data_IF_152598182929
#
_entry.id   IF_152598182929
#
_cell.length_a   1.000
_cell.length_b   1.000
_cell.length_c   1.000
_cell.angle_alpha   90.00
_cell.angle_beta   90.00
_cell.angle_gamma   90.00
#
_symmetry.space_group_name_H-M   'P 1'
#
loop_
_entity.id
_entity.type
_entity.pdbx_description
1 polymer ?
#
# COMPACT_ATOMS: atom_id res chain seq x y z
N UNK A 1 -8.36 -6.88 28.60
CA UNK A 1 -7.71 -7.97 27.63
C UNK A 1 -9.17 -9.03 27.81
N UNK A 2 -10.20 -8.76 26.30
CA UNK A 2 -11.36 -9.53 25.98
C UNK A 2 -10.95 -10.71 25.11
N UNK A 3 -11.27 -11.80 24.96
CA UNK A 3 -10.75 -12.96 24.79
C UNK A 3 -11.36 -12.87 23.04
N UNK A 4 -10.41 -13.09 22.39
CA UNK A 4 -10.57 -13.00 20.94
C UNK A 4 -11.39 -14.30 21.13
N UNK A 5 -12.48 -14.03 20.20
CA UNK A 5 -14.07 -14.95 19.81
C UNK A 5 -12.53 -16.51 19.25
N UNK A 6 -12.52 -17.60 19.87
CA UNK A 6 -11.60 -19.21 19.26
C UNK A 6 -12.63 -19.76 18.20
N UNK A 7 -13.30 -19.66 18.04
CA UNK A 7 -14.69 -19.90 17.48
C UNK A 7 -14.87 -19.61 15.94
N UNK A 8 -14.44 -20.00 14.50
CA UNK A 8 -14.67 -19.95 13.57
C UNK A 8 -14.76 -18.87 12.70
N UNK A 9 -13.16 -18.15 11.75
CA UNK A 9 -13.40 -17.52 11.38
C UNK A 9 -14.17 -16.91 10.16
N UNK A 10 -15.32 -17.63 10.45
CA UNK A 10 -16.39 -17.81 8.89
C UNK A 10 -17.71 -17.97 9.53
N UNK A 11 -18.25 -18.49 10.93
CA UNK A 11 -19.63 -18.13 11.66
C UNK A 11 -20.04 -17.01 12.06
N UNK A 12 -20.87 -16.55 11.32
CA UNK A 12 -21.58 -15.41 11.88
C UNK A 12 -20.98 -15.18 13.42
N UNK A 13 -20.32 -13.70 13.21
CA UNK A 13 -19.87 -13.38 14.81
C UNK A 13 -21.37 -13.09 15.14
N UNK A 14 -21.92 -13.56 16.01
CA UNK A 14 -23.12 -12.90 17.04
C UNK A 14 -23.01 -11.75 18.04
N UNK A 15 -21.36 -11.06 17.89
CA UNK A 15 -21.37 -10.01 18.34
C UNK A 15 -22.36 -8.88 18.08
N UNK A 16 -23.11 -8.57 18.74
CA UNK A 16 -24.32 -7.65 18.93
C UNK A 16 -23.55 -6.14 19.17
N UNK A 17 -22.64 -6.64 19.09
CA UNK A 17 -21.62 -5.36 19.48
C UNK A 17 -21.12 -4.70 18.06
N UNK A 18 -22.06 -3.83 17.69
CA UNK A 18 -20.65 -2.77 16.72
C UNK A 18 -19.78 -2.22 17.69
N UNK A 19 -18.66 -2.39 17.34
CA UNK A 19 -17.70 -1.66 17.83
C UNK A 19 -17.49 -0.43 17.00
N UNK A 20 -18.32 0.96 17.69
CA UNK A 20 -17.88 1.50 17.71
C UNK A 20 -16.69 2.43 17.94
N UNK A 21 -15.27 2.59 16.63
CA UNK A 21 -14.02 3.09 17.36
C UNK A 21 -14.79 4.67 17.55
N UNK A 22 -14.04 4.84 18.31
CA UNK A 22 -14.06 6.40 19.32
C UNK A 22 -13.62 7.32 18.26
N UNK A 23 -14.79 8.28 17.80
CA UNK A 23 -14.40 9.78 16.82
C UNK A 23 -13.28 10.28 17.06
N UNK A 24 -12.76 10.26 18.00
CA UNK A 24 -11.46 10.73 18.86
C UNK A 24 -10.27 10.38 18.57
N UNK A 25 -10.00 9.33 17.67
CA UNK A 25 -9.37 8.49 17.01
C UNK A 25 -8.99 8.51 15.85
N UNK A 26 -7.84 8.61 15.74
CA UNK A 26 -7.36 9.39 13.79
C UNK A 26 -7.35 7.63 13.53
N UNK A 27 -7.58 7.56 12.28
CA UNK A 27 -7.87 6.65 11.35
C UNK A 27 -6.65 6.73 10.26
N UNK A 28 -5.36 5.69 10.25
CA UNK A 28 -4.57 5.61 9.49
C UNK A 28 -4.88 5.06 8.09
N UNK A 29 -4.37 5.39 6.92
CA UNK A 29 -3.91 3.98 5.98
C UNK A 29 -2.86 4.39 5.27
N UNK A 30 -2.19 3.15 5.87
CA UNK A 30 -0.97 2.85 5.05
C UNK A 30 -0.65 2.73 3.44
N UNK A 31 -1.08 2.57 3.33
CA UNK A 31 -1.43 2.59 1.55
C UNK A 31 -2.48 2.92 0.76
N UNK A 32 -2.77 3.68 0.05
CA UNK A 32 -3.55 4.05 -1.23
C UNK A 32 -3.10 4.95 -2.14
N UNK A 33 -4.40 4.89 -3.23
CA UNK A 33 -4.01 5.94 -4.82
C UNK A 33 -5.16 6.93 -4.52
N UNK A 34 -4.94 8.08 -3.59
CA UNK A 34 -6.21 8.80 -3.28
C UNK A 34 -5.88 9.71 -5.03
N UNK A 35 -4.95 9.90 -5.89
CA UNK A 35 -5.60 10.36 -6.80
C UNK A 35 -6.50 9.69 -8.21
N UNK A 36 -6.36 8.64 -7.96
CA UNK A 36 -7.27 7.48 -8.41
C UNK A 36 -8.53 8.20 -8.69
N UNK A 37 -8.92 8.10 -7.23
CA UNK A 37 -10.53 8.68 -6.17
C UNK A 37 -10.77 9.72 -7.35
N UNK A 38 -10.23 10.70 -7.64
CA UNK A 38 -10.72 11.69 -8.30
C UNK A 38 -10.57 11.89 -9.74
N UNK A 39 -9.92 11.10 -10.31
CA UNK A 39 -9.68 10.67 -11.87
C UNK A 39 -10.94 10.06 -12.56
N UNK A 40 -12.05 9.56 -11.42
CA UNK A 40 -13.33 8.25 -11.98
C UNK A 40 -14.42 9.30 -11.78
N UNK A 41 -14.15 10.37 -11.88
CA UNK A 41 -15.46 11.51 -11.61
C UNK A 41 -16.12 11.76 -10.26
N UNK A 42 -15.31 11.28 -8.84
CA UNK A 42 -16.00 10.98 -7.58
C UNK A 42 -15.54 13.29 -7.12
N UNK A 43 -16.71 13.58 -7.01
CA UNK A 43 -16.50 15.30 -7.26
C UNK A 43 -15.63 15.24 -5.47
N UNK A 44 -14.95 16.54 -5.14
CA UNK A 44 -13.96 16.74 -3.96
C UNK A 44 -15.26 16.74 -2.68
N UNK A 45 -16.48 17.21 -3.12
CA UNK A 45 -17.21 17.27 -2.21
C UNK A 45 -17.94 16.34 -1.59
N UNK A 46 -18.03 14.96 -2.58
CA UNK A 46 -18.22 13.71 -2.40
C UNK A 46 -17.29 13.11 -0.83
N UNK A 47 -15.71 13.76 -1.25
CA UNK A 47 -14.75 13.33 -0.42
C UNK A 47 -14.79 13.92 0.98
N UNK A 48 -14.92 15.28 0.71
CA UNK A 48 -14.79 16.28 2.05
C UNK A 48 -16.40 15.89 2.68
N UNK A 49 -17.53 15.79 2.37
CA UNK A 49 -18.49 15.10 2.78
C UNK A 49 -18.63 13.90 3.80
N UNK A 50 -18.04 13.15 2.83
CA UNK A 50 -17.64 11.57 3.67
C UNK A 50 -16.81 11.39 5.25
N UNK A 51 -15.71 12.46 5.11
CA UNK A 51 -15.47 12.86 6.80
C UNK A 51 -15.49 13.81 7.02
N UNK A 52 -16.84 14.59 7.31
CA UNK A 52 -17.77 15.85 8.07
C UNK A 52 -18.07 15.67 8.75
N UNK A 53 -17.94 14.19 9.31
CA UNK A 53 -18.16 13.63 11.17
C UNK A 53 -17.04 13.99 12.00
N UNK A 54 -16.04 14.75 11.71
CA UNK A 54 -15.15 15.14 12.41
C UNK A 54 -14.05 14.21 12.81
N UNK A 55 -14.02 13.17 12.31
CA UNK A 55 -12.57 12.28 12.37
C UNK A 55 -11.72 12.70 11.92
N UNK A 56 -10.66 12.05 12.59
CA UNK A 56 -9.39 12.86 11.63
C UNK A 56 -9.03 11.76 10.79
N UNK A 57 -8.43 11.58 9.79
CA UNK A 57 -7.91 11.10 9.00
C UNK A 57 -6.85 11.23 8.59
N UNK A 58 -5.81 9.83 8.04
CA UNK A 58 -4.37 10.45 7.57
C UNK A 58 -3.96 8.91 6.53
N UNK A 59 -3.94 9.39 5.80
CA UNK A 59 -3.68 8.86 4.29
C UNK A 59 -2.45 8.99 3.99
N UNK A 60 -1.51 7.41 3.49
CA UNK A 60 -0.09 8.04 2.71
C UNK A 60 -0.88 7.49 0.96
N UNK A 61 -0.37 8.25 0.42
CA UNK A 61 -0.92 8.37 -0.52
C UNK A 61 0.46 7.70 -2.22
N UNK A 62 0.55 6.93 -2.72
CA UNK A 62 1.02 6.15 -3.09
C UNK A 62 1.00 6.82 -5.35
N UNK A 63 2.29 7.60 -5.49
CA UNK A 63 1.71 8.28 -6.85
C UNK A 63 2.88 7.73 -7.77
N UNK A 64 2.22 7.07 -8.84
CA UNK A 64 3.06 6.75 -9.68
C UNK A 64 3.24 7.47 -11.02
N UNK A 65 4.22 7.40 -11.50
CA UNK A 65 4.43 8.10 -12.51
C UNK A 65 3.65 8.48 -14.11
N UNK A 66 3.34 7.40 -13.75
CA UNK A 66 2.23 7.05 -15.18
C UNK A 66 0.89 8.06 -15.04
N UNK A 67 0.65 8.53 -13.47
CA UNK A 67 -0.78 8.88 -13.19
C UNK A 67 -0.18 10.54 -12.56
N UNK A 68 0.74 11.21 -13.57
CA UNK A 68 1.27 12.44 -13.43
C UNK A 68 1.55 12.70 -12.31
N UNK A 69 2.63 12.67 -11.65
CA UNK A 69 3.14 13.03 -10.02
C UNK A 69 2.77 14.62 -9.37
N UNK A 70 1.80 15.00 -10.57
CA UNK A 70 2.07 16.92 -10.34
C UNK A 70 0.33 17.20 -10.14
N UNK A 71 -0.81 16.02 -9.84
CA UNK A 71 -1.80 16.41 -9.43
C UNK A 71 -2.16 16.52 -7.91
N UNK A 72 -2.20 18.25 -7.83
CA UNK A 72 -2.21 18.52 -6.91
C UNK A 72 -4.15 18.56 -6.16
N UNK A 73 -4.53 18.19 -5.04
CA UNK A 73 -5.90 18.03 -4.80
C UNK A 73 -5.37 18.33 -3.66
N UNK A 74 -6.12 19.93 -3.09
CA UNK A 74 -6.46 20.89 -2.37
C UNK A 74 -7.81 19.96 -1.82
N UNK A 75 -7.52 19.22 -0.56
CA UNK A 75 -8.40 18.95 0.57
C UNK A 75 -9.13 20.39 1.52
N UNK A 76 -10.20 20.95 1.21
CA UNK A 76 -10.06 21.56 2.35
C UNK A 76 -11.13 21.37 3.96
N UNK A 77 -10.76 19.84 3.71
CA UNK A 77 -11.19 19.01 5.11
C UNK A 77 -10.49 19.51 6.31
N UNK A 78 -9.81 20.01 7.42
CA UNK A 78 -8.71 19.91 8.70
C UNK A 78 -8.41 19.01 9.26
N UNK A 79 -9.68 17.80 8.91
CA UNK A 79 -9.19 16.74 9.01
C UNK A 79 -8.73 15.38 8.60
N UNK A 80 -8.36 16.27 7.30
CA UNK A 80 -7.86 15.01 6.89
C UNK A 80 -6.36 15.05 6.06
N UNK A 81 -4.95 14.89 6.76
CA UNK A 81 -3.74 14.41 5.70
C UNK A 81 -3.63 13.88 5.60
N UNK A 82 -2.67 14.54 4.07
CA UNK A 82 -2.05 13.49 2.99
C UNK A 82 -0.60 13.21 3.39
N UNK A 83 -0.02 12.62 3.60
CA UNK A 83 1.46 12.12 2.87
C UNK A 83 1.25 11.32 1.37
N UNK A 84 2.42 11.92 1.07
CA UNK A 84 3.09 11.11 -0.64
C UNK A 84 3.92 10.54 -0.46
N UNK A 85 4.08 9.52 -1.11
CA UNK A 85 5.04 8.56 -1.78
C UNK A 85 5.13 8.46 -3.27
N UNK A 86 6.36 8.48 -3.96
CA UNK A 86 6.89 8.83 -5.09
C UNK A 86 7.24 7.75 -5.90
N UNK A 87 6.69 6.76 -6.71
CA UNK A 87 7.84 5.72 -7.00
C UNK A 87 7.56 5.57 -8.77
N UNK A 88 8.14 4.51 -9.45
CA UNK A 88 7.89 3.64 -10.48
C UNK A 88 7.60 2.32 -10.30
N UNK A 89 6.14 2.19 -10.28
CA UNK A 89 5.62 0.83 -10.74
C UNK A 89 6.17 -0.25 -11.79
N UNK A 90 6.24 -1.72 -11.08
CA UNK A 90 7.01 -2.32 -12.26
C UNK A 90 5.79 -2.94 -12.70
N UNK A 91 5.00 -2.17 -12.90
CA UNK A 91 3.58 -2.43 -14.50
C UNK A 91 3.64 -1.41 -15.19
N UNK A 92 4.50 0.00 -14.79
CA UNK A 92 4.40 1.07 -15.92
C UNK A 92 6.09 1.61 -15.94
N UNK A 93 7.11 0.70 -16.87
CA UNK A 93 8.06 0.91 -16.85
C UNK A 93 8.46 1.98 -18.13
N UNK A 94 8.79 3.29 -17.49
CA UNK A 94 8.88 4.40 -18.73
C UNK A 94 10.06 3.18 -19.91
N UNK A 95 10.07 4.45 -20.84
CA UNK A 95 10.88 3.75 -21.95
C UNK A 95 11.87 4.66 -22.04
N UNK A 96 12.34 5.83 -21.21
CA UNK A 96 13.20 6.44 -20.77
C UNK A 96 13.79 6.54 -19.01
N UNK A 97 14.33 4.78 -18.56
CA UNK A 97 14.32 4.89 -17.62
C UNK A 97 14.90 6.40 -16.73
N UNK A 98 16.65 5.82 -17.36
CA UNK A 98 17.79 7.06 -16.43
C UNK A 98 16.75 8.39 -16.13
N UNK A 99 15.85 8.63 -17.37
CA UNK A 99 15.38 10.04 -17.51
C UNK A 99 14.30 10.37 -16.13
N UNK A 100 13.19 9.51 -16.32
CA UNK A 100 12.25 9.38 -15.13
C UNK A 100 12.89 9.09 -13.20
N UNK A 101 14.03 8.73 -13.49
CA UNK A 101 14.60 8.07 -11.98
C UNK A 101 15.40 9.76 -11.83
N UNK A 102 15.67 10.37 -12.52
CA UNK A 102 16.51 11.73 -12.49
C UNK A 102 15.05 12.59 -12.21
N UNK A 103 13.93 12.42 -12.72
CA UNK A 103 12.55 13.53 -12.51
C UNK A 103 12.46 12.70 -11.20
N UNK A 104 12.32 11.62 -10.30
CA UNK A 104 12.03 11.12 -9.31
C UNK A 104 13.07 11.96 -8.42
N UNK A 105 14.22 11.98 -8.59
CA UNK A 105 14.95 12.48 -7.58
C UNK A 105 14.89 14.31 -7.48
N UNK A 106 14.48 14.58 -8.71
CA UNK A 106 13.96 16.18 -8.73
C UNK A 106 12.86 16.39 -8.05
N UNK A 107 11.58 15.62 -7.62
CA UNK A 107 10.63 15.36 -7.02
C UNK A 107 11.38 15.88 -5.59
N UNK A 108 12.11 15.05 -4.68
CA UNK A 108 12.47 14.98 -3.79
C UNK A 108 13.64 15.77 -3.47
N UNK A 109 14.33 16.71 -4.67
CA UNK A 109 15.30 17.41 -4.18
C UNK A 109 14.62 19.03 -4.56
N UNK A 110 13.14 19.03 -4.03
CA UNK A 110 12.29 20.40 -4.33
C UNK A 110 12.46 21.03 -5.51
N UNK A 111 12.63 20.53 -6.49
CA UNK A 111 12.91 21.32 -7.81
C UNK A 111 12.09 21.47 -8.35
N UNK A 112 11.07 20.94 -8.09
CA UNK A 112 9.76 21.28 -8.50
C UNK A 112 8.52 22.27 -7.66
N UNK A 113 8.89 23.45 -7.58
CA UNK A 113 7.92 24.91 -6.59
C UNK A 113 6.51 24.49 -6.40
N UNK A 114 5.71 23.55 -7.46
CA UNK A 114 4.20 22.98 -7.22
C UNK A 114 4.06 22.16 -7.01
N UNK A 115 4.55 21.31 -6.24
CA UNK A 115 4.74 19.95 -5.15
C UNK A 115 4.62 20.36 -3.93
N UNK A 116 3.13 20.54 -3.27
CA UNK A 116 2.79 20.80 -1.97
C UNK A 116 2.45 20.27 -1.26
N UNK A 117 2.70 18.60 -1.41
CA UNK A 117 2.38 17.32 -1.16
C UNK A 117 3.39 17.27 0.17
N UNK A 118 3.72 16.82 1.50
CA UNK A 118 4.74 16.10 2.08
C UNK A 118 5.12 15.09 1.18
N UNK A 119 6.09 14.67 1.05
CA UNK A 119 6.73 13.85 0.57
C UNK A 119 7.96 12.92 1.59
N UNK A 120 7.10 11.69 1.88
CA UNK A 120 7.70 11.15 2.80
C UNK A 120 8.38 9.45 2.38
N UNK A 121 7.95 9.21 1.24
CA UNK A 121 8.82 7.83 0.61
C UNK A 121 9.36 8.06 -0.88
N UNK A 122 10.38 6.44 -1.03
CA UNK A 122 10.05 6.26 -2.36
C UNK A 122 9.44 5.15 -2.66
N UNK A 123 8.27 5.24 -3.61
CA UNK A 123 7.41 3.87 -3.49
C UNK A 123 6.26 4.61 -4.72
N UNK A 124 5.75 3.61 -4.58
CA UNK A 124 5.50 2.40 -5.00
C UNK A 124 6.50 1.69 -5.88
N UNK A 125 7.08 0.74 -5.40
CA UNK A 125 8.43 -0.03 -6.19
C UNK A 125 8.47 -1.38 -5.46
N UNK A 126 9.36 -1.89 -7.22
CA UNK A 126 9.57 -3.95 -6.64
C UNK A 126 9.32 -4.29 -8.06
N UNK A 127 8.82 -5.44 -7.96
CA UNK A 127 8.92 -6.48 -8.65
C UNK A 127 7.40 -7.35 -8.93
N UNK A 128 6.57 -7.37 -10.13
CA UNK A 128 5.27 -7.49 -10.48
C UNK A 128 5.37 -8.70 -11.56
N UNK A 129 4.88 -9.99 -11.02
CA UNK A 129 5.34 -11.62 -12.10
C UNK A 129 4.18 -11.42 -13.25
N UNK A 130 2.88 -10.56 -12.88
CA UNK A 130 1.90 -10.55 -13.85
C UNK A 130 2.03 -9.00 -14.80
N UNK A 131 3.50 -8.43 -14.62
CA UNK A 131 3.44 -7.07 -15.43
C UNK A 131 4.07 -7.55 -17.16
N UNK A 132 3.96 -7.03 -18.19
CA UNK A 132 4.24 -7.36 -19.32
C UNK A 132 5.45 -6.92 -19.86
N UNK A 133 6.58 -6.54 -18.86
CA UNK A 133 8.10 -5.89 -18.85
C UNK A 133 8.71 -7.25 -17.91
N UNK A 134 10.12 -7.65 -18.38
CA UNK A 134 10.57 -8.52 -18.38
C UNK A 134 10.92 -8.08 -16.75
N UNK A 135 11.43 -9.44 -15.96
CA UNK A 135 11.66 -9.25 -14.44
C UNK A 135 13.55 -8.44 -14.40
N UNK A 136 13.70 -8.45 -15.60
CA UNK A 136 15.52 -7.58 -15.67
C UNK A 136 15.32 -6.08 -16.03
N UNK A 137 14.21 -5.98 -16.75
CA UNK A 137 13.94 -4.39 -16.64
C UNK A 137 13.49 -3.97 -15.12
N UNK A 138 12.44 -4.79 -14.88
CA UNK A 138 11.94 -4.30 -13.57
C UNK A 138 13.30 -4.07 -12.31
N UNK A 139 13.97 -5.32 -12.43
CA UNK A 139 14.82 -5.28 -11.64
C UNK A 139 15.86 -3.89 -11.80
N UNK A 140 16.71 -3.76 -12.99
CA UNK A 140 17.13 -2.54 -13.18
C UNK A 140 16.77 -1.37 -12.77
N UNK A 141 15.52 -0.79 -12.79
CA UNK A 141 14.89 0.09 -12.39
C UNK A 141 14.18 0.30 -11.03
N UNK A 142 14.49 -1.21 -10.35
CA UNK A 142 13.56 -1.25 -8.84
C UNK A 142 15.32 -1.28 -7.93
N UNK A 143 16.67 -1.53 -8.78
CA UNK A 143 17.88 -1.76 -7.89
C UNK A 143 17.96 0.40 -8.18
N UNK A 144 17.82 1.08 -9.19
CA UNK A 144 17.96 2.52 -9.06
C UNK A 144 17.12 3.14 -8.07
N UNK A 145 15.53 2.86 -7.57
CA UNK A 145 15.27 3.39 -7.05
C UNK A 145 15.60 3.32 -5.26
N UNK A 146 16.30 1.91 -5.20
CA UNK A 146 16.91 1.65 -4.13
C UNK A 146 18.13 2.30 -3.77
N UNK A 147 19.12 2.86 -4.48
CA UNK A 147 20.12 3.67 -4.77
C UNK A 147 19.81 4.86 -4.11
N UNK A 148 18.50 5.58 -4.72
CA UNK A 148 18.61 6.67 -4.55
C UNK A 148 17.94 6.61 -3.26
N UNK A 149 16.69 6.37 -2.53
CA UNK A 149 16.27 5.84 -1.12
C UNK A 149 17.58 5.39 -0.41
N UNK A 150 18.54 5.27 -0.97
CA UNK A 150 19.51 4.85 0.02
C UNK A 150 20.36 6.07 0.16
N UNK A 151 20.38 6.78 -1.08
CA UNK A 151 21.36 8.34 -1.06
C UNK A 151 20.47 9.70 -0.50
N UNK A 152 19.18 9.51 -0.15
CA UNK A 152 18.05 10.18 0.23
C UNK A 152 17.88 10.11 1.63
N UNK A 153 18.51 8.86 2.20
CA UNK A 153 18.18 8.10 3.26
C UNK A 153 16.12 8.70 3.57
N UNK A 154 15.72 8.13 2.64
CA UNK A 154 14.45 8.06 2.15
C UNK A 154 13.71 6.49 2.44
N UNK A 155 12.59 6.89 3.36
CA UNK A 155 11.69 5.35 3.46
C UNK A 155 11.62 4.59 2.00
N UNK A 156 11.40 3.14 2.38
CA UNK A 156 10.82 2.53 0.73
C UNK A 156 9.01 2.00 1.10
N UNK A 157 8.60 2.03 0.24
CA UNK A 157 7.21 1.54 -0.11
C UNK A 157 7.37 0.62 -0.85
N UNK A 158 7.24 -1.02 -1.09
CA UNK A 158 7.84 -2.03 -1.98
C UNK A 158 6.31 -2.47 -2.33
N UNK A 159 6.63 -3.20 -3.83
CA UNK A 159 5.19 -3.87 -4.17
C UNK A 159 5.98 -5.03 -4.57
N UNK A 160 5.49 -6.40 -4.19
CA UNK A 160 5.98 -7.76 -4.61
C UNK A 160 5.00 -8.66 -4.83
N UNK A 161 4.80 -8.94 -6.32
CA UNK A 161 4.08 -10.12 -6.83
C UNK A 161 4.59 -11.26 -7.31
N UNK A 162 4.25 -12.39 -7.40
CA UNK A 162 4.77 -13.50 -7.91
C UNK A 162 5.70 -14.02 -6.75
N UNK A 163 5.79 -15.26 -6.46
CA UNK A 163 6.69 -16.12 -5.15
C UNK A 163 8.17 -15.97 -5.51
N UNK A 164 8.76 -15.82 -6.53
CA UNK A 164 9.86 -15.59 -7.24
C UNK A 164 10.23 -13.98 -6.74
N UNK A 165 9.55 -12.96 -6.78
CA UNK A 165 9.72 -11.81 -7.01
C UNK A 165 10.29 -11.48 -5.34
N UNK A 166 10.07 -12.07 -4.31
CA UNK A 166 10.16 -11.98 -2.83
C UNK A 166 11.65 -12.18 -2.49
N UNK A 167 12.35 -12.83 -3.21
CA UNK A 167 13.28 -13.53 -2.64
C UNK A 167 14.53 -12.52 -3.51
N UNK A 168 14.50 -12.62 -4.87
CA UNK A 168 15.17 -11.47 -5.20
C UNK A 168 14.90 -9.68 -4.97
N UNK A 169 13.77 -9.39 -4.33
CA UNK A 169 13.56 -8.45 -3.88
C UNK A 169 14.73 -8.07 -2.43
N UNK A 170 14.42 -9.44 -1.65
CA UNK A 170 14.85 -9.23 -0.41
C UNK A 170 16.30 -9.33 -1.00
N UNK A 171 16.82 -10.02 -1.59
CA UNK A 171 18.21 -10.02 -2.05
C UNK A 171 18.81 -8.50 -2.55
N UNK A 172 18.18 -7.96 -3.18
CA UNK A 172 18.53 -6.26 -3.24
C UNK A 172 18.28 -5.32 -2.49
N UNK A 173 17.75 -5.69 -1.54
CA UNK A 173 17.30 -4.69 -1.06
C UNK A 173 18.29 -4.78 0.43
N UNK A 174 19.01 -6.11 0.73
CA UNK A 174 20.45 -6.18 1.50
C UNK A 174 21.41 -5.19 0.83
N UNK A 175 21.67 -5.73 -0.51
CA UNK A 175 22.59 -5.24 -1.37
C UNK A 175 22.65 -3.49 -1.09
N UNK A 176 21.64 -3.01 -1.22
CA UNK A 176 21.64 -1.41 -1.36
C UNK A 176 21.53 -0.82 -0.30
N UNK A 177 20.68 -1.46 0.85
CA UNK A 177 20.22 -0.67 2.17
C UNK A 177 20.74 -1.11 3.09
N UNK A 178 20.62 -0.31 4.02
CA UNK A 178 21.36 -0.83 5.76
C UNK A 178 20.29 -1.38 6.51
N UNK A 179 20.77 -2.13 7.47
CA UNK A 179 19.27 -3.35 8.23
C UNK A 179 18.63 -2.05 9.10
N UNK A 180 19.46 -0.75 9.35
CA UNK A 180 18.37 0.16 10.26
C UNK A 180 17.64 0.53 9.22
N UNK A 181 17.81 1.24 7.76
CA UNK A 181 16.72 1.84 6.90
C UNK A 181 15.68 0.97 6.70
N UNK A 182 14.50 2.35 6.71
CA UNK A 182 13.01 2.06 7.08
C UNK A 182 12.15 1.60 5.76
N UNK A 183 11.56 0.29 5.67
CA UNK A 183 10.85 -0.37 4.44
C UNK A 183 9.48 -0.80 4.99
N UNK A 184 8.96 -0.59 4.06
CA UNK A 184 7.41 -1.08 3.96
C UNK A 184 7.15 -1.69 2.77
N UNK A 185 7.17 -3.41 3.50
CA UNK A 185 6.13 -3.98 1.99
C UNK A 185 5.00 -4.15 2.17
N UNK A 186 3.76 -3.53 1.33
CA UNK A 186 2.90 -3.40 1.14
C UNK A 186 1.72 -4.65 0.90
N UNK A 187 0.87 -4.97 0.81
CA UNK A 187 0.16 -6.07 0.53
C UNK A 187 0.71 -7.32 0.70
N UNK A 188 0.93 -7.60 1.81
CA UNK A 188 1.29 -9.03 2.16
C UNK A 188 -0.06 -10.13 2.40
N UNK A 189 0.06 -11.19 1.56
CA UNK A 189 -1.19 -11.66 2.06
C UNK A 189 -1.02 -13.50 2.15
N UNK A 190 -2.16 -14.34 1.82
CA UNK A 190 -0.91 -15.38 1.72
C UNK A 190 -0.82 -16.34 0.56
N UNK A 191 -0.99 -15.27 -0.26
CA UNK A 191 0.21 -15.99 -1.66
C UNK A 191 1.19 -14.96 -1.55
N UNK A 192 1.66 -14.68 -0.49
CA UNK A 192 3.30 -14.14 -0.31
C UNK A 192 4.38 -15.35 -0.50
N UNK A 193 5.48 -15.09 -0.22
CA UNK A 193 6.27 -15.77 0.42
C UNK A 193 6.58 -15.53 1.85
N UNK A 194 5.72 -16.44 2.59
CA UNK A 194 6.06 -15.84 4.15
C UNK A 194 7.61 -16.30 5.02
N UNK A 195 8.44 -17.08 4.61
CA UNK A 195 9.38 -17.48 4.98
C UNK A 195 10.65 -16.08 4.55
N UNK A 196 10.38 -15.81 2.98
CA UNK A 196 11.33 -14.54 2.84
C UNK A 196 10.40 -13.50 3.87
N UNK A 197 9.53 -13.06 4.32
CA UNK A 197 8.80 -12.01 4.79
C UNK A 197 9.49 -11.75 6.32
N UNK A 198 9.53 -13.16 6.57
CA UNK A 198 10.05 -13.38 8.26
C UNK A 198 11.08 -13.12 8.49
N UNK A 199 12.71 -13.66 7.03
CA UNK A 199 13.83 -13.40 6.66
C UNK A 199 13.87 -11.25 6.52
N UNK A 200 12.78 -11.01 6.33
CA UNK A 200 13.33 -9.62 5.77
C UNK A 200 12.90 -9.17 7.17
N UNK A 201 11.94 -8.89 8.04
CA UNK A 201 11.82 -8.46 9.67
C UNK A 201 12.53 -8.84 10.10
N UNK A 202 12.90 -9.84 10.17
CA UNK A 202 14.12 -10.34 11.06
C UNK A 202 15.55 -9.40 10.77
N UNK A 203 15.98 -9.21 9.42
CA UNK A 203 17.13 -8.74 9.13
C UNK A 203 16.99 -6.86 8.95
N UNK A 204 15.69 -6.58 8.69
CA UNK A 204 15.51 -4.72 8.83
C UNK A 204 14.73 -4.64 10.05
N UNK A 205 15.49 -3.85 10.66
CA UNK A 205 15.01 -3.77 11.79
C UNK A 205 14.06 -2.99 11.69
N UNK A 206 13.60 -1.67 11.36
CA UNK A 206 12.58 -0.38 10.81
C UNK A 206 11.87 -1.19 9.49
N UNK A 207 11.91 -2.46 9.16
CA UNK A 207 10.72 -2.62 8.37
C UNK A 207 9.16 -3.42 9.15
N UNK A 208 8.34 -3.13 8.24
CA UNK A 208 6.97 -3.20 8.46
C UNK A 208 6.11 -3.86 6.95
N UNK A 209 5.03 -4.53 7.08
CA UNK A 209 4.60 -5.15 6.07
C UNK A 209 2.78 -4.86 6.27
N UNK A 210 2.59 -4.34 5.32
CA UNK A 210 1.07 -3.45 5.25
C UNK A 210 0.24 -5.11 4.41
N UNK A 211 -1.09 -4.79 5.85
CA UNK A 211 -1.87 -5.68 5.93
C UNK A 211 -3.48 -5.28 4.81
N UNK A 212 -4.08 -5.63 4.07
CA UNK A 212 -5.55 -5.02 3.48
C UNK A 212 -6.48 -6.44 3.26
N UNK A 213 -7.26 -5.84 2.63
CA UNK A 213 -8.66 -7.16 2.22
C UNK A 213 -8.25 -8.01 1.82
N UNK A 214 -6.90 -8.37 0.86
CA UNK A 214 -6.69 -9.34 0.14
C UNK A 214 -6.56 -10.54 1.54
N UNK A 215 -6.07 -10.31 2.42
CA UNK A 215 -6.27 -11.53 3.85
C UNK A 215 -7.24 -12.40 4.03
N UNK A 216 -8.28 -11.85 2.91
CA UNK A 216 -9.47 -12.69 3.32
C UNK A 216 -10.19 -12.87 1.90
N UNK A 217 -9.20 -12.21 0.93
CA UNK A 217 -9.70 -12.81 -0.82
C UNK A 217 -9.82 -14.09 -1.22
N UNK A 218 -9.11 -14.70 -0.58
CA UNK A 218 -9.01 -16.32 -1.26
C UNK A 218 -9.61 -17.59 -0.66
N UNK A 219 -10.14 -17.86 -1.95
CA UNK A 219 -10.85 -19.33 -1.94
C UNK A 219 -10.42 -20.55 -1.35
N UNK A 220 -8.64 -20.59 -1.02
CA UNK A 220 -8.10 -21.62 -0.22
C UNK A 220 -8.11 -21.52 0.42
N UNK A 221 -8.81 -21.73 1.52
CA UNK A 221 -8.73 -21.93 3.66
C UNK A 221 -7.29 -22.44 3.47
N UNK A 222 -6.76 -23.44 3.45
CA UNK A 222 -5.18 -24.05 3.74
C UNK A 222 -4.47 -22.82 3.58
N UNK A 223 -4.45 -21.75 2.51
CA UNK A 223 -3.02 -21.03 2.85
C UNK A 223 -3.53 -20.23 3.27
N UNK A 224 -4.81 -19.68 3.62
CA UNK A 224 -5.72 -18.47 4.58
C UNK A 224 -5.11 -19.25 6.04
N UNK A 225 -5.28 -20.39 6.61
CA UNK A 225 -4.82 -21.20 7.79
C UNK A 225 -3.46 -21.11 8.20
N UNK A 226 -2.52 -21.02 6.82
CA UNK A 226 -1.24 -21.25 6.92
C UNK A 226 -0.76 -19.63 7.31
N UNK A 227 -1.68 -18.65 6.66
CA UNK A 227 -0.98 -17.70 6.79
C UNK A 227 -1.12 -16.80 8.18
N UNK A 228 -2.07 -17.34 8.99
CA UNK A 228 -2.62 -17.00 10.27
C UNK A 228 -1.74 -17.60 11.30
N UNK A 229 -1.55 -18.82 10.75
CA UNK A 229 -0.40 -19.39 12.35
C UNK A 229 0.79 -18.57 12.00
N UNK A 230 1.00 -18.44 10.59
CA UNK A 230 2.62 -17.69 10.67
C UNK A 230 2.52 -16.32 11.28
N UNK A 231 1.41 -15.42 11.01
CA UNK A 231 1.34 -14.21 11.25
C UNK A 231 1.07 -14.01 13.14
N UNK A 232 0.70 -15.22 13.79
CA UNK A 232 0.74 -15.26 14.86
C UNK A 232 1.87 -16.12 15.94
N UNK A 233 2.62 -16.75 14.67
CA UNK A 233 3.95 -17.42 15.16
C UNK A 233 5.45 -15.99 15.39
N UNK A 234 4.71 -14.87 14.52
CA UNK A 234 6.26 -14.37 14.18
C UNK A 234 6.17 -13.16 15.58
N UNK A 235 7.10 -13.43 16.15
CA UNK A 235 7.51 -12.66 17.61
C UNK A 235 7.41 -10.79 17.62
N UNK A 236 6.05 -10.62 18.26
CA UNK A 236 5.74 -9.29 18.23
C UNK A 236 5.27 -8.15 16.61
N UNK A 237 4.89 -8.99 16.08
CA UNK A 237 4.50 -8.87 14.96
C UNK A 237 3.36 -7.92 14.98
N UNK A 238 2.33 -7.17 15.59
CA UNK A 238 1.81 -6.32 15.81
C UNK A 238 2.18 -5.12 15.98
N UNK A 239 3.55 -5.16 16.11
CA UNK A 239 4.38 -3.78 15.83
C UNK A 239 4.80 -3.55 14.37
N UNK A 240 4.69 -4.30 14.10
CA UNK A 240 5.42 -4.35 12.55
C UNK A 240 4.48 -4.35 11.55
N UNK A 241 3.21 -4.03 11.94
CA UNK A 241 1.95 -4.28 10.86
C UNK A 241 1.70 -3.06 10.38
N UNK A 242 1.23 -2.15 9.17
CA UNK A 242 0.96 -1.18 8.92
C UNK A 242 -0.86 -1.45 8.36
N UNK A 243 -2.03 -1.24 9.27
CA UNK A 243 -3.09 -1.06 8.06
C UNK A 243 -3.33 -0.43 6.71
N UNK A 244 -3.57 -0.68 5.88
CA UNK A 244 -3.96 -0.36 4.31
C UNK A 244 -5.53 -0.55 3.79
N UNK A 245 -5.88 0.08 2.63
CA UNK A 245 -6.50 -0.43 1.97
C UNK A 245 -6.27 -1.05 0.31
N UNK A 246 -5.53 -0.44 0.18
CA UNK A 246 -4.56 -0.22 -1.12
C UNK A 246 -5.61 0.35 -2.36
N UNK A 247 -6.86 1.42 -1.65
CA UNK A 247 -8.05 2.15 -2.63
C UNK A 247 -7.30 2.77 -3.81
N UNK A 248 -7.93 2.24 -4.95
CA UNK A 248 -9.06 1.72 -5.18
C UNK A 248 -9.40 0.62 -5.34
N UNK A 249 -8.44 -0.38 -4.53
CA UNK A 249 -8.22 -2.13 -5.34
C UNK A 249 -8.86 -2.61 -4.10
N UNK A 250 -8.82 -4.39 -4.17
CA UNK A 250 -8.85 -4.32 -3.21
C UNK A 250 -10.34 -4.64 -1.86
N UNK A 251 -10.85 -4.09 -2.76
CA UNK A 251 -12.18 -4.42 -2.69
C UNK A 251 -12.75 -5.56 -1.27
N UNK A 252 -13.10 -5.30 -0.55
CA UNK A 252 -13.46 -6.71 0.25
C UNK A 252 -14.69 -7.71 0.03
N UNK A 253 -14.82 -8.59 -0.20
CA UNK A 253 -16.22 -9.58 -0.93
C UNK A 253 -17.44 -9.24 0.01
N UNK A 254 -16.79 -9.74 1.24
CA UNK A 254 -17.82 -10.29 2.44
C UNK A 254 -18.69 -8.58 2.71
N UNK A 255 -18.20 -7.51 2.13
CA UNK A 255 -18.79 -6.17 1.70
C UNK A 255 -19.74 -5.54 0.34
N UNK A 256 -20.22 -7.10 0.00
CA UNK A 256 -21.21 -7.05 -1.18
C UNK A 256 -22.48 -7.13 -1.10
N UNK A 257 -22.84 -6.90 0.04
CA UNK A 257 -24.53 -6.37 0.56
C UNK A 257 -25.01 -5.14 0.70
N UNK A 258 -26.16 -4.58 0.12
CA UNK A 258 -26.30 -3.11 -0.12
C UNK A 258 -25.92 -1.87 0.84
N UNK A 259 -25.29 -2.17 1.74
CA UNK A 259 -25.21 -1.20 2.61
C UNK A 259 -23.64 -0.48 2.54
N UNK A 260 -23.37 0.19 1.29
CA UNK A 260 -21.88 0.71 0.42
C UNK A 260 -21.90 2.34 0.92
N UNK A 261 -20.91 2.75 1.41
CA UNK A 261 -20.29 3.95 1.63
C UNK A 261 -20.02 4.61 0.03
N UNK A 262 -20.21 5.52 -0.75
CA UNK A 262 -19.64 5.96 -2.33
C UNK A 262 -18.35 5.37 -2.27
N UNK A 263 -17.62 5.69 -1.73
CA UNK A 263 -16.24 5.19 -1.96
C UNK A 263 -15.97 3.38 -2.48
N UNK A 264 -16.92 2.51 -2.45
CA UNK A 264 -16.77 1.26 -2.69
C UNK A 264 -17.49 1.27 -3.81
N UNK A 265 -18.24 2.38 -4.35
CA UNK A 265 -19.04 2.11 -5.79
C UNK A 265 -17.85 2.62 -7.14
N UNK A 266 -17.12 3.14 -6.37
CA UNK A 266 -15.91 3.68 -7.67
C UNK A 266 -14.74 2.71 -7.92
N UNK A 267 -14.65 1.23 -7.12
CA UNK A 267 -14.06 0.28 -7.07
C UNK A 267 -14.50 -0.60 -8.78
N UNK A 268 -16.25 -0.60 -8.67
CA UNK A 268 -16.57 -1.09 -9.47
C UNK A 268 -16.63 -0.95 -10.61
N UNK A 269 -16.63 0.47 -11.14
CA UNK A 269 -16.25 0.88 -12.53
C UNK A 269 -15.07 1.09 -12.80
N UNK A 270 -13.79 0.42 -11.91
CA UNK A 270 -12.98 0.84 -12.32
C UNK A 270 -11.91 -0.54 -12.85
N UNK A 271 -12.67 -1.77 -12.63
CA UNK A 271 -12.47 -3.27 -12.88
C UNK A 271 -13.25 -3.28 -14.37
N UNK A 272 -14.34 -2.57 -14.52
CA UNK A 272 -15.41 -2.95 -15.74
C UNK A 272 -14.31 -1.91 -16.78
N UNK A 273 -13.42 -0.85 -16.75
CA UNK A 273 -13.16 -0.10 -17.57
C UNK A 273 -11.25 -0.80 -17.91
N UNK A 274 -10.56 -1.57 -17.31
CA UNK A 274 -9.27 -2.23 -17.59
C UNK A 274 -9.43 -3.52 -18.38
N UNK A 275 -10.59 -3.84 -18.94
CA UNK A 275 -10.91 -4.64 -19.76
C UNK A 275 -11.14 -3.94 -21.14
N UNK A 276 -11.21 -3.12 -21.45
CA UNK A 276 -11.48 -2.29 -22.29
C UNK A 276 -10.26 -2.06 -23.01
#
# INVERSE_FOLDING_TARGET
>A
MNAICENSLYSKCSCKNKYHLPLALPLYDGHCHIDLFFRYEFNKNDFDTQFANGRKMIFIDNKHQYYRWFTDYHLNNPNVKIFTTYGIHPKYLPSNISYVVKELENIFMNKYNNIIAEKVAIGECGLDSTSSFSFELQLTLFKMQLTLAAQLNLPVVLHGRGIESFNLMFNELKLHLNPTHRIHWHCINPKSDLNVIAAFLNYFKNSYIGLNCSIFSHDDLESQTLFHKWLVSVENIIYKIILETDFPFLKPSILESKQYNPISVGVDHIKDNQHK
#
